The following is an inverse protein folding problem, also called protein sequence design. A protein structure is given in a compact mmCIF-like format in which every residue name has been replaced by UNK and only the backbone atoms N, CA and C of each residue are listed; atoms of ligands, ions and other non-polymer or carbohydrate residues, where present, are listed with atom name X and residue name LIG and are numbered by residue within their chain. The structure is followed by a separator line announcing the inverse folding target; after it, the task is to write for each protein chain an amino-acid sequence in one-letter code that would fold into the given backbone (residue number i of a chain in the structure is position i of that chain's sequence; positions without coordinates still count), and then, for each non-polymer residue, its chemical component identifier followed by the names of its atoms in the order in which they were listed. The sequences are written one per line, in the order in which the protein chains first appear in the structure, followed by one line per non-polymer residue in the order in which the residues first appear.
data_IF_010020823594
#
_entry.id   IF_010020823594
#
_cell.length_a   1.000
_cell.length_b   1.000
_cell.length_c   1.000
_cell.angle_alpha   90.00
_cell.angle_beta   90.00
_cell.angle_gamma   90.00
#
_symmetry.space_group_name_H-M   'P 1'
#
loop_
_entity.id
_entity.type
_entity.pdbx_description
1 polymer ?
#
# COMPACT_ATOMS: atom_id res chain seq x y z
N UNK A 1 56.14 -54.89 26.43
CA UNK A 1 55.41 -55.68 25.77
C UNK A 1 53.87 -55.13 25.59
N UNK A 2 53.98 -54.08 24.88
CA UNK A 2 52.45 -53.31 24.70
C UNK A 2 51.53 -54.03 23.97
N UNK A 3 50.09 -53.71 24.68
CA UNK A 3 49.14 -53.52 24.14
C UNK A 3 48.39 -52.84 24.34
N UNK A 4 48.34 -51.97 22.88
CA UNK A 4 47.50 -50.94 22.31
C UNK A 4 45.80 -51.55 22.31
N UNK A 5 44.95 -51.32 23.17
CA UNK A 5 43.48 -51.38 22.10
C UNK A 5 43.29 -50.89 20.98
N UNK A 6 42.63 -51.28 19.82
CA UNK A 6 42.69 -50.38 18.85
C UNK A 6 41.40 -50.17 17.96
N UNK A 7 40.06 -49.66 19.30
CA UNK A 7 39.38 -49.08 18.65
C UNK A 7 38.41 -47.98 19.45
N UNK A 8 38.92 -46.83 19.60
CA UNK A 8 38.49 -45.78 19.46
C UNK A 8 38.14 -44.77 18.24
N UNK A 9 36.54 -44.97 17.89
CA UNK A 9 36.36 -43.94 16.32
C UNK A 9 36.60 -42.36 16.89
N UNK A 10 37.89 -41.84 16.82
CA UNK A 10 37.97 -40.25 16.35
C UNK A 10 37.28 -39.48 15.27
N UNK A 11 36.05 -38.94 16.44
CA UNK A 11 34.28 -37.84 15.77
C UNK A 11 35.60 -37.06 15.32
N UNK A 12 35.91 -36.23 13.88
CA UNK A 12 36.02 -35.20 14.15
C UNK A 12 35.23 -34.27 14.16
N UNK A 13 35.92 -33.27 15.49
CA UNK A 13 34.80 -31.78 16.00
C UNK A 13 34.74 -31.25 14.50
N UNK A 14 33.17 -31.63 14.07
CA UNK A 14 32.55 -30.92 13.21
C UNK A 14 32.12 -29.10 13.53
N UNK A 15 32.81 -28.26 12.29
CA UNK A 15 32.46 -26.95 12.59
C UNK A 15 31.06 -26.15 12.61
N UNK A 16 30.14 -26.60 12.95
CA UNK A 16 29.51 -26.05 11.82
C UNK A 16 27.55 -26.53 11.88
N UNK A 17 27.28 -25.57 13.49
CA UNK A 17 25.71 -25.11 14.08
C UNK A 17 26.08 -24.03 14.78
N UNK A 18 26.89 -23.40 14.89
CA UNK A 18 26.95 -21.38 15.27
C UNK A 18 26.87 -20.19 13.68
N UNK A 19 27.86 -20.77 12.58
CA UNK A 19 27.62 -20.62 11.69
C UNK A 19 27.10 -20.07 10.99
N UNK A 20 25.76 -21.52 10.61
CA UNK A 20 24.71 -21.39 9.82
C UNK A 20 23.42 -20.69 10.70
N UNK A 21 23.65 -20.33 11.69
CA UNK A 21 22.47 -19.49 12.50
C UNK A 21 23.08 -18.27 12.95
N UNK A 22 24.16 -17.72 12.43
CA UNK A 22 24.40 -16.22 12.02
C UNK A 22 24.16 -16.17 10.86
N UNK A 23 24.61 -16.71 10.22
CA UNK A 23 24.15 -16.48 8.77
C UNK A 23 22.87 -16.16 8.44
N UNK A 24 22.21 -17.00 8.73
CA UNK A 24 20.50 -16.96 8.38
C UNK A 24 19.50 -16.16 9.46
N UNK A 25 20.56 -15.49 10.81
CA UNK A 25 20.04 -14.48 11.36
C UNK A 25 20.35 -13.52 10.65
N UNK A 26 21.47 -13.00 10.09
CA UNK A 26 21.78 -11.74 9.26
C UNK A 26 21.27 -11.31 8.09
N UNK A 27 20.72 -12.62 7.60
CA UNK A 27 20.16 -12.75 6.05
C UNK A 27 18.38 -12.34 6.36
N UNK A 28 17.74 -12.64 7.45
CA UNK A 28 16.53 -12.36 7.60
C UNK A 28 16.69 -10.68 8.40
N UNK A 29 17.57 -10.90 9.06
CA UNK A 29 17.85 -8.98 9.27
C UNK A 29 17.96 -8.18 8.05
N UNK A 30 18.87 -8.51 7.09
CA UNK A 30 18.80 -7.88 5.87
C UNK A 30 17.67 -7.74 5.12
N UNK A 31 16.87 -8.49 5.06
CA UNK A 31 15.57 -8.87 4.30
C UNK A 31 14.64 -7.46 4.73
N UNK A 32 14.74 -7.72 5.82
CA UNK A 32 13.72 -6.99 6.99
C UNK A 32 13.86 -5.41 6.84
N UNK A 33 15.34 -5.05 6.73
CA UNK A 33 15.72 -3.34 6.15
C UNK A 33 15.37 -3.05 4.72
N UNK A 34 15.50 -4.36 3.79
CA UNK A 34 14.71 -4.03 2.47
C UNK A 34 13.52 -3.79 2.06
N UNK A 35 13.03 -4.69 2.51
CA UNK A 35 11.41 -4.63 2.61
C UNK A 35 11.12 -3.32 3.53
N UNK A 36 11.95 -2.70 4.21
CA UNK A 36 10.83 -1.29 5.22
C UNK A 36 11.27 -0.08 4.23
N UNK A 37 12.66 -0.47 3.95
CA UNK A 37 13.06 0.59 2.87
C UNK A 37 12.36 0.98 1.63
N UNK A 38 12.08 -0.48 1.04
CA UNK A 38 11.01 0.05 -0.27
C UNK A 38 9.61 0.39 0.44
N UNK A 39 9.34 0.03 1.28
CA UNK A 39 8.15 0.95 2.13
C UNK A 39 8.11 2.35 2.15
N UNK A 40 9.05 2.54 2.96
CA UNK A 40 9.24 4.03 3.16
C UNK A 40 9.49 4.79 2.03
N UNK A 41 10.18 4.37 0.89
CA UNK A 41 10.20 4.97 -0.38
C UNK A 41 8.83 5.29 -1.22
N UNK A 42 7.81 4.32 -1.06
CA UNK A 42 6.62 3.98 -1.99
C UNK A 42 5.47 4.84 -1.65
N UNK A 43 5.72 4.83 0.29
CA UNK A 43 4.53 5.30 0.95
C UNK A 43 4.72 6.52 0.81
N UNK A 44 4.99 7.75 0.18
CA UNK A 44 5.19 8.99 0.69
C UNK A 44 3.69 9.48 0.19
N UNK A 45 3.16 10.86 1.21
CA UNK A 45 2.57 11.71 1.32
C UNK A 45 1.75 12.07 -0.47
N UNK A 46 3.10 12.29 -1.21
CA UNK A 46 2.58 12.48 -2.49
C UNK A 46 2.05 11.27 -3.63
N UNK A 47 2.69 10.28 -2.71
CA UNK A 47 2.70 8.79 -3.59
C UNK A 47 0.92 8.71 -3.18
N UNK A 48 0.86 8.34 -2.07
CA UNK A 48 -0.63 8.12 -1.36
C UNK A 48 -1.90 9.47 -2.23
N UNK A 49 -1.55 10.49 -2.30
CA UNK A 49 -2.40 11.52 -3.25
C UNK A 49 -2.60 11.51 -4.16
N UNK A 50 -1.71 10.84 -5.05
CA UNK A 50 -1.77 10.47 -6.69
C UNK A 50 -2.38 9.09 -7.13
N UNK A 51 -2.24 7.99 -5.63
CA UNK A 51 -2.91 6.82 -6.12
C UNK A 51 -4.51 7.52 -5.56
N UNK A 52 -5.06 7.99 -4.74
CA UNK A 52 -6.35 8.47 -4.28
C UNK A 52 -6.94 9.28 -5.71
N UNK A 53 -6.41 10.10 -6.23
CA UNK A 53 -6.68 11.18 -7.13
C UNK A 53 -6.86 10.37 -8.44
N UNK A 54 -5.40 9.31 -8.66
CA UNK A 54 -5.92 8.13 -9.93
C UNK A 54 -5.87 6.67 -9.59
N UNK A 55 -7.19 6.33 -8.62
CA UNK A 55 -6.71 5.34 -8.95
C UNK A 55 -7.02 3.64 -10.01
N UNK A 56 -7.32 4.20 -10.74
CA UNK A 56 -7.66 3.45 -12.10
C UNK A 56 -6.02 3.39 -12.85
N UNK A 57 -5.06 4.32 -12.63
CA UNK A 57 -4.32 4.65 -13.49
C UNK A 57 -3.55 3.21 -13.60
N UNK A 58 -2.55 2.65 -14.59
CA UNK A 58 -1.22 1.74 -14.56
C UNK A 58 -0.73 2.03 -13.60
N UNK A 59 -0.31 3.23 -13.37
CA UNK A 59 0.92 3.45 -12.34
C UNK A 59 0.16 2.81 -10.82
N UNK A 60 -0.65 3.30 -10.22
CA UNK A 60 -1.56 3.14 -9.19
C UNK A 60 -1.84 1.61 -9.15
N UNK A 61 -2.25 1.09 -10.21
CA UNK A 61 -2.32 -0.56 -9.93
C UNK A 61 -1.15 -1.38 -9.81
N UNK A 62 -0.17 -1.43 -10.67
CA UNK A 62 1.14 -1.44 -10.16
C UNK A 62 1.96 -1.41 -9.05
N UNK A 63 1.87 -0.03 -8.60
CA UNK A 63 2.42 0.41 -6.99
C UNK A 63 1.31 -0.29 -6.03
N UNK A 64 0.02 -0.40 -6.30
CA UNK A 64 -0.87 -1.85 -4.93
C UNK A 64 0.10 -2.93 -5.32
N UNK A 65 0.28 -3.33 -6.36
CA UNK A 65 0.46 -4.88 -6.86
C UNK A 65 1.99 -4.86 -5.95
N UNK A 66 2.51 -3.78 -6.00
CA UNK A 66 4.05 -4.03 -5.64
C UNK A 66 4.23 -4.19 -3.74
N UNK A 67 2.81 -3.19 -3.32
CA UNK A 67 2.55 -3.13 -2.03
C UNK A 67 2.11 -4.16 -1.34
N UNK A 68 1.05 -4.68 -1.65
CA UNK A 68 0.08 -5.96 -1.04
C UNK A 68 1.23 -6.92 -0.47
N UNK A 69 2.81 -7.54 -1.20
CA UNK A 69 3.42 -8.40 -0.39
C UNK A 69 3.63 -7.75 0.21
N UNK A 70 4.82 -6.33 0.69
CA UNK A 70 5.12 -5.53 2.11
C UNK A 70 4.54 -5.72 2.33
N UNK A 71 2.76 -5.64 3.19
CA UNK A 71 2.52 -5.90 3.24
C UNK A 71 1.48 -6.54 4.57
N UNK A 72 2.05 -7.76 3.84
CA UNK A 72 1.27 -9.08 4.66
C UNK A 72 1.74 -9.36 5.93
N UNK A 73 0.90 -9.65 6.62
CA UNK A 73 1.59 -10.41 8.38
C UNK A 73 2.55 -10.84 8.75
N UNK A 74 3.52 -11.50 7.57
CA UNK A 74 4.62 -12.50 7.44
C UNK A 74 5.68 -11.72 7.54
N UNK A 75 5.60 -10.57 6.36
CA UNK A 75 6.73 -10.04 6.09
C UNK A 75 6.46 -8.70 7.28
N UNK A 76 5.25 -8.18 8.05
CA UNK A 76 5.19 -7.57 9.27
C UNK A 76 6.04 -8.07 10.22
N UNK A 77 5.89 -9.23 10.39
CA UNK A 77 6.30 -9.99 11.15
C UNK A 77 7.95 -9.98 11.19
N UNK A 78 8.25 -11.17 9.93
CA UNK A 78 9.84 -10.39 9.77
C UNK A 78 10.57 -8.72 9.90
N UNK A 79 10.15 -7.98 10.00
CA UNK A 79 10.65 -6.83 9.86
C UNK A 79 10.51 -6.30 11.56
N UNK A 80 10.06 -7.02 12.19
CA UNK A 80 9.67 -6.75 13.50
C UNK A 80 10.66 -7.84 14.35
N UNK A 81 11.38 -8.44 13.90
CA UNK A 81 12.45 -9.35 14.03
C UNK A 81 13.74 -8.98 14.30
N UNK A 82 14.66 -9.82 14.83
CA UNK A 82 16.34 -9.16 14.95
C UNK A 82 16.54 -7.99 16.12
N UNK A 83 17.80 -7.78 15.94
CA UNK A 83 18.75 -6.82 16.96
C UNK A 83 18.09 -5.17 16.21
N UNK A 84 17.08 -5.13 15.32
CA UNK A 84 17.29 -3.81 14.50
C UNK A 84 15.48 -3.52 14.74
N UNK A 85 15.03 -4.58 15.25
CA UNK A 85 13.26 -4.72 15.38
C UNK A 85 12.62 -3.60 16.04
N UNK A 86 13.42 -2.77 16.93
CA UNK A 86 12.77 -1.68 17.61
C UNK A 86 13.22 -0.37 16.33
N UNK A 87 13.99 -0.24 16.55
CA UNK A 87 13.93 1.03 14.75
C UNK A 87 12.85 0.72 13.98
N UNK A 88 12.89 -0.23 13.39
CA UNK A 88 11.72 -0.95 12.31
C UNK A 88 10.82 -0.66 13.06
N UNK A 89 10.07 -1.22 13.64
CA UNK A 89 8.52 -0.36 14.28
C UNK A 89 8.32 0.85 14.57
N UNK A 90 9.34 1.63 14.69
CA UNK A 90 9.01 3.09 14.67
C UNK A 90 8.73 3.78 13.13
N UNK A 91 9.45 2.72 12.29
CA UNK A 91 8.99 3.00 10.95
C UNK A 91 7.78 2.70 10.16
N UNK A 92 7.53 1.87 10.72
CA UNK A 92 5.88 1.22 10.41
C UNK A 92 5.53 1.98 11.45
N UNK A 93 5.09 2.36 12.62
CA UNK A 93 4.58 3.01 12.89
C UNK A 93 3.85 4.19 12.51
N UNK A 94 5.07 4.93 12.05
CA UNK A 94 4.98 6.67 11.21
C UNK A 94 4.62 5.96 9.77
N UNK A 95 4.57 4.97 8.73
CA UNK A 95 3.69 4.66 7.77
C UNK A 95 2.33 4.56 8.58
N UNK A 96 2.12 3.43 9.27
CA UNK A 96 0.49 3.95 9.69
C UNK A 96 0.33 5.14 9.92
N UNK A 97 0.58 5.89 10.51
CA UNK A 97 0.11 7.31 10.72
C UNK A 97 -0.05 8.20 9.52
N UNK A 98 0.68 7.05 8.33
CA UNK A 98 0.46 8.24 7.39
C UNK A 98 -1.27 7.35 6.59
N UNK A 99 -1.02 6.40 6.85
CA UNK A 99 -2.20 5.48 6.35
C UNK A 99 -3.55 5.52 6.83
N UNK A 100 -3.25 6.34 8.05
CA UNK A 100 -4.54 6.29 9.48
C UNK A 100 -5.89 6.65 8.34
N UNK A 101 -7.15 6.35 8.89
CA UNK A 101 -8.08 6.29 8.20
C UNK A 101 -8.79 7.77 8.10
N UNK A 102 -8.13 8.90 8.98
CA UNK A 102 -9.16 10.12 9.40
C UNK A 102 -8.11 11.02 8.32
N UNK A 103 -6.87 10.55 8.03
CA UNK A 103 -6.00 11.47 6.92
C UNK A 103 -6.48 10.85 5.53
N UNK A 104 -6.67 9.67 5.04
CA UNK A 104 -7.49 9.81 4.23
C UNK A 104 -8.59 9.61 3.83
N UNK A 105 -9.53 9.65 4.59
CA UNK A 105 -10.69 9.85 4.93
C UNK A 105 -10.56 11.64 4.40
N UNK A 106 -9.60 12.71 4.79
CA UNK A 106 -9.92 14.08 4.68
C UNK A 106 -9.25 14.32 3.23
N UNK A 107 -8.02 13.18 2.64
CA UNK A 107 -7.45 13.25 0.74
C UNK A 107 -8.89 13.05 0.47
N UNK A 108 -9.58 12.19 0.39
CA UNK A 108 -10.79 11.61 -0.45
C UNK A 108 -11.82 12.56 -0.22
N UNK A 109 -12.48 13.48 0.40
CA UNK A 109 -13.41 14.51 0.75
C UNK A 109 -12.86 15.24 -0.21
N UNK A 110 -11.41 15.86 -0.01
CA UNK A 110 -11.26 17.02 -1.12
C UNK A 110 -11.14 16.00 -2.50
N UNK A 111 -10.76 15.12 -3.17
CA UNK A 111 -10.90 14.43 -4.15
C UNK A 111 -12.36 14.41 -4.53
N UNK A 112 -13.02 14.30 -3.45
CA UNK A 112 -14.51 14.21 -4.19
C UNK A 112 -15.17 15.44 -4.71
N UNK A 113 -14.48 16.53 -3.81
CA UNK A 113 -15.62 18.03 -3.89
C UNK A 113 -14.33 18.52 -5.23
N UNK A 114 -12.98 17.74 -5.74
CA UNK A 114 -12.81 18.73 -7.08
C UNK A 114 -13.41 17.52 -8.31
N UNK A 115 -13.93 16.36 -8.10
CA UNK A 115 -14.32 15.50 -9.22
C UNK A 115 -16.06 16.28 -9.58
N UNK A 116 -16.60 16.87 -8.54
CA UNK A 116 -17.81 17.31 -8.46
C UNK A 116 -17.98 18.46 -8.94
N UNK A 117 -16.77 19.15 -8.69
CA UNK A 117 -16.60 20.70 -8.87
C UNK A 117 -16.14 20.46 -10.70
N UNK A 118 -15.15 19.48 -11.12
CA UNK A 118 -15.34 19.55 -12.66
C UNK A 118 -16.24 18.83 -13.01
N UNK A 119 -16.98 18.07 -12.50
CA UNK A 119 -18.06 17.15 -13.25
C UNK A 119 -19.25 18.84 -13.71
N UNK A 120 -19.20 19.25 -12.63
CA UNK A 120 -20.23 20.21 -12.83
C UNK A 120 -20.06 21.83 -13.56
N UNK A 121 -18.85 21.72 -13.70
CA UNK A 121 -17.70 22.38 -14.65
C UNK A 121 -18.95 22.23 -16.04
N UNK A 122 -17.83 20.82 -16.70
CA UNK A 122 -18.49 20.46 -17.50
C UNK A 122 -19.97 19.98 -17.84
N UNK A 123 -20.60 20.26 -17.40
CA UNK A 123 -21.88 20.05 -17.39
C UNK A 123 -22.92 21.20 -17.94
N UNK A 124 -22.60 22.63 -16.97
CA UNK A 124 -22.53 23.80 -17.49
C UNK A 124 -21.93 24.02 -18.30
N UNK A 125 -20.94 23.97 -19.23
CA UNK A 125 -20.50 24.49 -20.29
C UNK A 125 -21.60 23.73 -21.51
N UNK A 126 -21.37 22.26 -21.60
CA UNK A 126 -22.12 21.58 -22.25
C UNK A 126 -24.22 22.16 -22.34
N UNK A 127 -24.06 22.47 -21.60
CA UNK A 127 -25.88 22.92 -21.20
C UNK A 127 -25.73 24.40 -22.03
N UNK A 128 -24.71 25.31 -21.81
CA UNK A 128 -24.67 26.47 -22.85
C UNK A 128 -24.35 25.84 -24.60
N UNK A 129 -23.52 24.92 -24.87
CA UNK A 129 -23.71 24.67 -26.02
C UNK A 129 -24.69 24.05 -26.50
N UNK A 130 -25.52 23.43 -25.79
CA UNK A 130 -26.84 22.95 -26.47
C UNK A 130 -27.87 23.67 -26.74
N UNK A 131 -27.79 24.68 -25.74
CA UNK A 131 -28.96 26.15 -25.63
C UNK A 131 -28.22 26.91 -27.02
N UNK A 132 -26.96 27.39 -27.27
CA UNK A 132 -26.65 27.72 -28.23
C UNK A 132 -27.51 27.30 -29.59
N UNK A 133 -26.87 25.74 -29.85
CA UNK A 133 -27.31 24.66 -30.53
C UNK A 133 -29.20 24.79 -31.03
N UNK A 134 -29.46 24.69 -29.83
CA UNK A 134 -31.13 25.30 -30.39
C UNK A 134 -31.42 26.27 -30.66
N UNK A 135 -30.96 27.81 -30.07
CA UNK A 135 -31.25 28.88 -30.70
C UNK A 135 -30.88 28.89 -32.54
N UNK A 136 -29.83 28.04 -32.47
CA UNK A 136 -29.28 27.39 -34.42
C UNK A 136 -30.00 26.83 -34.82
N UNK A 137 -30.91 25.98 -34.44
CA UNK A 137 -32.38 25.51 -35.27
C UNK A 137 -31.90 24.02 -34.85
N UNK A 138 -30.84 23.58 -34.02
CA UNK A 138 -29.73 22.45 -34.21
C UNK A 138 -30.54 21.52 -32.96
N UNK A 139 -32.06 20.30 -33.21
CA UNK A 139 -32.31 19.67 -32.02
C UNK A 139 -31.95 18.09 -32.20
N UNK A 140 -31.45 17.89 -33.61
CA UNK A 140 -31.14 16.40 -33.64
C UNK A 140 -29.76 15.69 -32.45
N UNK A 141 -29.19 16.72 -32.33
CA UNK A 141 -27.82 16.41 -30.87
C UNK A 141 -28.41 16.29 -29.38
N UNK A 142 -29.74 16.43 -29.39
CA UNK A 142 -30.06 16.24 -27.99
C UNK A 142 -29.84 14.80 -27.45
N UNK A 143 -30.02 14.13 -28.25
CA UNK A 143 -29.70 12.63 -27.79
C UNK A 143 -28.23 11.93 -27.40
N UNK A 144 -27.45 12.89 -28.43
CA UNK A 144 -26.00 12.73 -28.11
C UNK A 144 -25.57 13.35 -26.94
N UNK A 145 -26.07 14.06 -26.76
CA UNK A 145 -25.84 15.18 -25.06
C UNK A 145 -26.23 14.10 -23.92
N UNK A 146 -27.34 13.58 -23.78
CA UNK A 146 -28.16 12.98 -23.15
C UNK A 146 -27.18 11.61 -23.08
N UNK A 147 -26.94 11.24 -23.79
CA UNK A 147 -25.89 9.62 -23.90
C UNK A 147 -24.49 9.60 -23.10
N UNK A 148 -24.15 11.58 -23.72
CA UNK A 148 -22.74 11.12 -23.29
C UNK A 148 -22.59 11.85 -21.78
N UNK A 149 -24.02 12.52 -20.93
CA UNK A 149 -23.81 12.66 -19.97
C UNK A 149 -23.87 11.91 -18.91
N UNK A 150 -24.93 10.70 -19.51
CA UNK A 150 -24.79 9.42 -18.69
C UNK A 150 -23.57 8.78 -18.41
N UNK A 151 -22.90 8.61 -19.68
CA UNK A 151 -21.39 8.51 -19.77
C UNK A 151 -20.36 9.08 -19.11
N UNK A 152 -20.63 10.08 -18.61
CA UNK A 152 -19.97 11.05 -18.01
C UNK A 152 -20.14 10.88 -16.55
N UNK A 153 -21.67 11.22 -16.20
CA UNK A 153 -21.75 10.22 -14.77
C UNK A 153 -21.36 9.12 -14.28
N UNK A 154 -21.36 7.98 -15.49
CA UNK A 154 -21.11 6.67 -14.58
C UNK A 154 -19.68 6.24 -14.54
N UNK A 155 -18.72 7.21 -15.30
CA UNK A 155 -17.42 7.58 -15.20
C UNK A 155 -16.87 8.63 -13.90
N UNK A 156 -17.71 9.25 -13.81
CA UNK A 156 -18.04 9.71 -12.14
C UNK A 156 -18.39 8.87 -10.80
N UNK A 157 -19.13 8.34 -11.18
CA UNK A 157 -19.30 7.23 -9.90
C UNK A 157 -18.19 6.06 -9.74
N UNK A 158 -17.95 5.74 -10.77
CA UNK A 158 -16.88 4.58 -10.75
C UNK A 158 -15.49 5.10 -10.23
N UNK A 159 -15.34 6.56 -10.71
CA UNK A 159 -14.03 7.06 -10.04
C UNK A 159 -14.38 6.84 -8.30
N UNK A 160 -15.18 7.93 -8.00
CA UNK A 160 -15.62 7.68 -6.77
C UNK A 160 -15.44 6.06 -5.66
N UNK A 161 -15.48 5.36 -6.48
CA UNK A 161 -15.84 3.96 -5.91
C UNK A 161 -14.32 4.07 -6.15
N UNK A 162 -13.61 3.58 -6.90
CA UNK A 162 -12.48 3.48 -7.31
C UNK A 162 -11.42 4.10 -6.12
N UNK A 163 -12.10 5.40 -5.49
CA UNK A 163 -10.47 6.08 -4.59
C UNK A 163 -11.41 5.67 -3.45
N UNK A 164 -12.51 5.20 -3.26
CA UNK A 164 -13.00 4.88 -1.81
C UNK A 164 -12.01 3.42 -1.61
N UNK A 165 -12.36 2.56 -2.61
CA UNK A 165 -11.56 1.12 -2.24
C UNK A 165 -10.37 1.36 -2.28
N UNK A 166 -9.63 1.92 -3.18
CA UNK A 166 -8.26 2.28 -2.52
C UNK A 166 -7.88 2.72 -1.45
N UNK A 167 -8.64 3.55 -0.72
CA UNK A 167 -8.76 4.73 0.48
C UNK A 167 -8.95 3.50 1.38
N UNK A 168 -9.78 2.53 1.21
CA UNK A 168 -10.35 1.27 2.40
C UNK A 168 -8.35 0.62 2.42
N UNK A 169 -8.40 -0.10 1.44
CA UNK A 169 -7.16 -0.56 1.49
C UNK A 169 -5.92 -0.12 1.72
N UNK A 170 -5.94 1.14 1.78
CA UNK A 170 -4.75 1.60 2.59
C UNK A 170 -5.00 1.76 3.64
N UNK A 171 -6.01 2.24 4.25
CA UNK A 171 -6.65 2.43 5.60
C UNK A 171 -6.52 0.86 6.38
N UNK A 172 -6.98 -0.18 5.90
CA UNK A 172 -6.30 -1.28 6.48
C UNK A 172 -5.02 -1.98 6.22
N UNK A 173 -4.06 -1.57 5.39
CA UNK A 173 -3.21 -1.52 5.82
C UNK A 173 -2.09 -0.59 6.79
N UNK A 174 -2.50 0.55 7.14
CA UNK A 174 -2.37 1.41 8.57
C UNK A 174 -2.98 0.70 9.40
N UNK A 175 -4.02 0.25 9.66
CA UNK A 175 -4.41 -0.92 10.65
C UNK A 175 -3.66 -1.51 11.16
N UNK A 176 -2.86 -2.03 10.01
CA UNK A 176 -1.88 -3.35 10.46
C UNK A 176 -0.72 -3.10 11.60
N UNK A 177 -0.40 -1.60 10.80
CA UNK A 177 0.48 -1.18 11.21
C UNK A 177 0.13 0.02 12.33
N UNK A 178 -0.87 -0.34 13.29
CA UNK A 178 -1.24 0.16 14.06
C UNK A 178 -0.49 0.01 15.75
N UNK A 179 -0.07 0.73 16.56
CA UNK A 179 1.02 0.31 17.60
C UNK A 179 0.53 -0.52 18.28
N UNK A 180 -0.65 -0.12 18.80
CA UNK A 180 -1.06 -1.95 19.38
C UNK A 180 -1.25 -3.06 18.44
N UNK A 181 -1.05 -3.38 17.46
CA UNK A 181 -0.33 -4.74 16.18
C UNK A 181 0.81 -4.78 16.11
N UNK A 182 1.50 -3.62 16.12
CA UNK A 182 2.96 -4.03 16.53
C UNK A 182 3.19 -4.51 17.84
N UNK A 183 3.35 -3.92 18.79
CA UNK A 183 3.51 -3.94 20.03
C UNK A 183 3.02 -5.61 20.45
N UNK A 184 1.79 -5.91 19.81
CA UNK A 184 1.16 -7.66 19.69
C UNK A 184 2.78 -8.40 18.65
N UNK A 185 2.40 -8.18 18.06
CA UNK A 185 3.38 -8.90 17.15
C UNK A 185 4.79 -8.85 17.98
N UNK A 186 5.51 -7.92 18.14
CA UNK A 186 6.88 -7.70 18.95
C UNK A 186 6.78 -8.66 20.58
N UNK A 187 5.89 -9.06 21.24
CA UNK A 187 5.56 -9.38 22.68
C UNK A 187 5.88 -10.73 21.96
N UNK A 188 4.78 -11.35 21.14
CA UNK A 188 5.31 -12.99 20.81
C UNK A 188 6.71 -13.74 20.56
N UNK A 189 7.00 -12.50 19.53
CA UNK A 189 8.65 -13.03 19.67
C UNK A 189 9.27 -12.95 20.90
N UNK A 190 9.34 -12.65 21.69
CA UNK A 190 9.91 -12.12 23.13
C UNK A 190 9.70 -13.22 23.87
N UNK A 191 8.20 -13.81 24.07
CA UNK A 191 8.15 -15.41 24.21
C UNK A 191 8.68 -16.26 23.66
#
# INVERSE_FOLDING_TARGET
MSTINPNQPTYPIQPSTLEKSASTSQAQDQQGDMTLKKLKTQLTPANIKHLLEHPDSAESREFLAELRPLMTPANISSMLRGPHAEARAKVLEEIGMLLNKDKLETGQNSIFEGLEKDFMRRASLRNLELLTKIFDGGLEDMYGFLSTSNEALGNLRQRIADTKSTSKELSSFGGMLSKEKIDGVRREHKN
#
